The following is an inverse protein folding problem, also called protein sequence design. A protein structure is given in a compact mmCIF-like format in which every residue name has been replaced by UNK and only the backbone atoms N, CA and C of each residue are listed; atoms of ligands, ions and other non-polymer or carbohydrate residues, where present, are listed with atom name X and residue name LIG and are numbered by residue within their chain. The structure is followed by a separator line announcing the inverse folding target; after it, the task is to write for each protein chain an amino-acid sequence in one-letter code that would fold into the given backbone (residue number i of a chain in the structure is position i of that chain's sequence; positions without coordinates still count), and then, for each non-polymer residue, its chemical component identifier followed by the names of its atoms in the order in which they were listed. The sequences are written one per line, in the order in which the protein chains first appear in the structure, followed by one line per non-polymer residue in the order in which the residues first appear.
data_IF_224159484662
#
_entry.id   IF_224159484662
#
_cell.length_a   1.000
_cell.length_b   1.000
_cell.length_c   1.000
_cell.angle_alpha   90.00
_cell.angle_beta   90.00
_cell.angle_gamma   90.00
#
_symmetry.space_group_name_H-M   'P 1'
#
loop_
_entity.id
_entity.type
_entity.pdbx_description
1 polymer ?
#
# COMPACT_ATOMS: atom_id res chain seq x y z
N UNK A 1 -12.97 22.80 17.10
CA UNK A 1 -12.47 21.43 17.39
C UNK A 1 -12.17 20.63 15.94
N UNK A 2 -11.57 19.59 15.51
CA UNK A 2 -11.35 18.60 14.20
C UNK A 2 -11.66 17.28 14.35
N UNK A 3 -12.40 17.14 13.47
CA UNK A 3 -13.22 15.73 12.88
C UNK A 3 -13.47 14.96 11.58
N UNK A 4 -13.04 14.12 11.88
CA UNK A 4 -13.17 13.33 10.69
C UNK A 4 -14.64 12.94 10.48
N UNK A 5 -14.70 13.35 9.36
CA UNK A 5 -16.61 13.83 8.90
C UNK A 5 -16.71 13.37 7.32
N UNK A 6 -17.97 12.70 7.29
CA UNK A 6 -18.63 12.54 5.85
C UNK A 6 -19.69 13.43 5.62
N UNK A 7 -20.19 13.82 4.85
CA UNK A 7 -20.81 15.50 4.05
C UNK A 7 -21.51 14.87 3.05
N UNK A 8 -22.82 14.91 3.59
CA UNK A 8 -24.03 14.93 2.20
C UNK A 8 -23.78 16.08 1.52
N UNK A 9 -23.72 16.68 0.04
CA UNK A 9 -23.82 17.16 -0.75
C UNK A 9 -24.76 17.21 -1.61
N UNK A 10 -26.19 18.23 -1.68
CA UNK A 10 -27.13 18.27 -2.57
C UNK A 10 -27.32 19.68 -3.23
N UNK A 11 -27.53 19.65 -4.39
CA UNK A 11 -27.73 21.05 -5.00
C UNK A 11 -26.58 22.05 -4.75
N UNK A 12 -25.27 21.80 -4.40
CA UNK A 12 -24.06 22.96 -3.94
C UNK A 12 -24.63 23.42 -2.53
N UNK A 13 -25.27 22.75 -2.18
CA UNK A 13 -25.48 22.93 -0.62
C UNK A 13 -25.38 21.86 0.78
N UNK A 14 -24.66 21.78 1.56
CA UNK A 14 -24.89 20.86 2.63
C UNK A 14 -25.77 20.42 2.97
N UNK A 15 -26.48 19.36 3.37
CA UNK A 15 -27.57 18.57 4.11
C UNK A 15 -27.07 17.81 5.22
N UNK A 16 -26.66 17.19 5.41
CA UNK A 16 -25.74 16.87 7.01
C UNK A 16 -24.08 16.40 7.01
N UNK A 17 -24.22 16.71 8.15
CA UNK A 17 -22.67 15.87 8.34
C UNK A 17 -22.74 14.69 9.20
N UNK A 18 -21.80 13.95 8.82
CA UNK A 18 -21.98 12.78 9.74
C UNK A 18 -20.04 13.20 10.32
N UNK A 19 -19.75 12.68 11.85
CA UNK A 19 -18.82 12.73 12.62
C UNK A 19 -18.27 11.28 12.83
N UNK A 20 -17.18 10.78 12.64
CA UNK A 20 -16.67 9.46 12.84
C UNK A 20 -17.01 9.30 14.73
N UNK A 21 -17.33 8.47 15.40
CA UNK A 21 -17.43 8.25 16.84
C UNK A 21 -16.12 7.37 17.39
N UNK A 22 -15.65 6.15 16.68
CA UNK A 22 -14.72 5.84 16.87
C UNK A 22 -13.42 5.82 16.25
N UNK A 23 -11.90 6.74 16.77
CA UNK A 23 -11.09 6.97 16.41
C UNK A 23 -9.86 5.86 16.44
N UNK A 24 -9.60 5.46 15.54
CA UNK A 24 -8.44 4.30 15.64
C UNK A 24 -7.49 4.81 16.21
N UNK A 25 -6.77 4.36 17.53
CA UNK A 25 -5.37 4.89 17.98
C UNK A 25 -4.44 3.45 18.34
N UNK A 26 -4.51 2.94 17.58
CA UNK A 26 -3.57 1.40 17.65
C UNK A 26 -2.80 1.09 16.04
N UNK A 27 -1.83 0.62 15.89
CA UNK A 27 -1.46 -0.02 14.67
C UNK A 27 -0.81 1.18 13.81
N UNK A 28 -1.29 1.28 12.64
CA UNK A 28 -1.11 2.99 11.85
C UNK A 28 -1.61 3.58 12.22
N UNK A 29 -2.65 3.87 13.08
CA UNK A 29 -3.59 5.38 13.22
C UNK A 29 -3.33 5.71 14.27
N UNK A 30 -3.34 7.33 14.39
CA UNK A 30 -3.36 8.08 15.95
C UNK A 30 -4.28 8.78 15.58
N UNK A 31 -5.67 8.61 15.14
CA UNK A 31 -6.82 9.58 15.40
C UNK A 31 -7.37 10.37 16.45
N UNK A 32 -6.87 9.86 17.79
CA UNK A 32 -7.45 10.47 18.84
C UNK A 32 -6.67 11.70 19.05
N UNK A 33 -4.96 11.52 18.58
CA UNK A 33 -4.25 13.42 18.50
C UNK A 33 -4.84 14.10 17.87
N UNK A 34 -5.92 13.98 16.47
CA UNK A 34 -6.14 14.78 15.56
C UNK A 34 -7.19 15.04 15.72
N UNK A 35 -8.09 14.27 16.04
CA UNK A 35 -9.86 14.49 15.58
C UNK A 35 -10.66 14.29 17.19
N UNK A 36 -11.54 14.75 17.89
CA UNK A 36 -12.55 14.57 18.26
C UNK A 36 -13.55 13.43 17.71
N UNK A 37 -14.21 12.83 19.04
CA UNK A 37 -15.20 11.88 18.34
C UNK A 37 -16.98 12.82 18.33
N UNK A 38 -17.24 11.81 17.14
CA UNK A 38 -19.06 12.58 17.20
C UNK A 38 -19.74 11.84 17.73
N UNK A 39 -20.87 12.20 17.70
CA UNK A 39 -21.50 12.13 18.80
C UNK A 39 -23.27 12.06 18.16
N UNK A 40 -23.86 10.57 18.09
CA UNK A 40 -24.93 10.17 17.58
C UNK A 40 -24.63 9.84 16.00
N UNK A 41 -26.00 9.39 16.04
CA UNK A 41 -26.25 8.66 14.01
C UNK A 41 -26.28 9.59 13.04
N UNK A 42 -25.95 9.95 11.85
CA UNK A 42 -26.82 10.54 10.72
C UNK A 42 -27.19 9.87 9.66
N UNK A 43 -28.55 10.21 9.65
CA UNK A 43 -29.39 9.59 8.76
C UNK A 43 -30.26 10.27 7.22
N UNK A 44 -30.28 9.58 6.50
CA UNK A 44 -29.99 10.82 4.92
C UNK A 44 -31.37 10.57 4.41
N UNK A 45 -32.10 10.94 3.66
CA UNK A 45 -33.14 10.95 2.84
C UNK A 45 -32.76 11.05 1.70
N UNK A 46 -32.61 9.69 0.78
CA UNK A 46 -31.44 9.71 -0.54
C UNK A 46 -33.03 9.09 -1.09
N UNK A 47 -33.95 10.40 -2.14
CA UNK A 47 -35.02 9.54 -2.69
C UNK A 47 -36.39 8.96 -2.41
N UNK A 48 -36.15 9.22 -0.83
CA UNK A 48 -37.40 8.61 -0.10
C UNK A 48 -36.82 7.17 0.31
N UNK A 49 -35.42 6.68 0.23
CA UNK A 49 -34.70 5.69 1.28
C UNK A 49 -33.67 6.39 2.32
N UNK A 50 -33.78 5.96 3.62
CA UNK A 50 -33.07 6.42 4.88
C UNK A 50 -31.89 5.71 4.76
N UNK A 51 -30.89 6.53 4.76
CA UNK A 51 -29.40 5.57 4.39
C UNK A 51 -28.69 6.59 6.01
N UNK A 52 -27.97 5.42 6.49
CA UNK A 52 -27.24 5.64 7.94
C UNK A 52 -25.87 5.81 7.35
N UNK A 53 -25.00 6.77 7.71
CA UNK A 53 -23.82 7.15 7.53
C UNK A 53 -22.59 6.16 8.52
N UNK A 54 -21.65 5.59 8.53
CA UNK A 54 -20.57 5.39 8.89
C UNK A 54 -19.40 5.73 8.56
N UNK A 55 -18.23 5.71 9.41
CA UNK A 55 -16.83 5.77 8.94
C UNK A 55 -15.91 4.82 9.36
N UNK A 56 -15.57 3.53 9.04
CA UNK A 56 -14.55 2.94 8.61
C UNK A 56 -14.27 2.03 10.34
N UNK A 57 -13.77 2.96 10.77
CA UNK A 57 -13.60 1.82 12.56
C UNK A 57 -15.07 2.05 13.34
N UNK A 58 -16.08 2.77 12.87
CA UNK A 58 -17.29 2.78 13.67
C UNK A 58 -17.93 1.77 12.99
N UNK A 59 -17.47 0.55 12.56
CA UNK A 59 -17.92 -0.77 12.05
C UNK A 59 -17.65 -1.38 12.57
N UNK A 60 -16.60 -1.47 13.16
CA UNK A 60 -15.54 -2.80 13.39
C UNK A 60 -16.27 -3.76 15.02
N UNK A 61 -16.75 -2.35 15.58
CA UNK A 61 -17.67 -2.75 17.00
C UNK A 61 -19.25 -2.54 16.67
N UNK A 62 -19.74 -3.38 17.82
CA UNK A 62 -21.24 -2.93 18.35
C UNK A 62 -21.21 -1.46 18.73
N UNK A 63 -22.54 -0.92 18.08
CA UNK A 63 -22.85 0.80 18.63
C UNK A 63 -23.28 1.61 17.26
N UNK A 64 -22.49 2.22 16.36
CA UNK A 64 -22.56 2.71 15.37
C UNK A 64 -23.82 2.45 14.30
N UNK A 65 -23.66 1.47 14.01
CA UNK A 65 -24.79 0.97 13.43
C UNK A 65 -25.69 0.47 13.99
N UNK A 66 -25.62 0.16 15.46
CA UNK A 66 -26.80 -0.04 15.62
C UNK A 66 -27.67 1.50 16.19
N UNK A 67 -27.19 2.19 16.61
CA UNK A 67 -27.38 4.01 16.74
C UNK A 67 -28.22 4.43 14.99
N UNK A 68 -27.34 3.99 14.42
CA UNK A 68 -28.37 4.32 12.71
C UNK A 68 -29.33 3.67 12.71
N UNK A 69 -29.22 2.43 12.86
CA UNK A 69 -30.95 1.32 12.96
C UNK A 69 -31.82 1.91 13.74
N UNK A 70 -31.53 2.24 15.17
CA UNK A 70 -32.74 2.95 16.03
C UNK A 70 -33.07 4.61 15.49
N UNK A 71 -32.28 5.00 14.60
CA UNK A 71 -32.25 6.18 13.97
C UNK A 71 -33.54 6.12 12.85
N UNK A 72 -33.37 5.02 12.10
CA UNK A 72 -34.46 4.69 11.09
C UNK A 72 -34.26 4.32 9.89
N UNK A 73 -32.63 4.23 9.94
CA UNK A 73 -32.26 3.69 8.39
C UNK A 73 -31.95 2.59 8.71
N UNK A 74 -32.13 2.38 6.69
CA UNK A 74 -32.94 1.46 5.69
C UNK A 74 -31.61 0.70 4.99
N UNK A 75 -30.94 1.47 4.96
CA UNK A 75 -29.47 0.95 4.11
C UNK A 75 -28.17 1.60 5.30
N UNK A 76 -27.18 0.86 5.52
CA UNK A 76 -25.89 1.31 5.58
C UNK A 76 -24.91 1.89 4.66
N UNK A 77 -24.42 3.23 4.23
CA UNK A 77 -23.56 3.60 4.10
C UNK A 77 -21.86 3.89 5.00
N UNK A 78 -20.92 2.74 4.36
CA UNK A 78 -19.69 3.01 5.34
C UNK A 78 -18.87 3.34 4.59
N UNK A 79 -17.79 4.51 4.85
CA UNK A 79 -16.65 4.85 3.77
C UNK A 79 -15.28 4.76 4.58
N UNK A 80 -14.35 4.49 3.74
CA UNK A 80 -13.01 4.03 4.16
C UNK A 80 -12.18 4.18 3.65
N UNK A 81 -10.99 4.25 4.60
CA UNK A 81 -9.53 4.24 4.17
C UNK A 81 -8.81 2.99 5.08
N UNK A 82 -9.26 2.05 4.47
CA UNK A 82 -9.12 0.62 5.45
C UNK A 82 -7.60 -0.21 4.81
N UNK A 83 -6.42 0.33 5.71
CA UNK A 83 -5.19 -0.43 4.37
C UNK A 83 -5.41 -1.61 4.71
N UNK A 84 -4.21 -2.05 3.48
CA UNK A 84 -4.58 -3.59 3.21
C UNK A 84 -3.59 -4.60 4.21
N UNK A 85 -3.65 -5.56 4.54
CA UNK A 85 -2.94 -6.66 4.97
C UNK A 85 -3.24 -7.58 4.40
N UNK A 86 -2.47 -8.96 4.67
CA UNK A 86 -3.16 -10.76 4.28
C UNK A 86 -4.31 -10.98 4.96
N UNK A 87 -5.55 -11.45 4.24
CA UNK A 87 -6.95 -11.79 5.65
C UNK A 87 -7.50 -10.50 5.45
N UNK A 88 -7.28 -9.18 5.33
CA UNK A 88 -7.87 -7.81 5.45
C UNK A 88 -9.44 -7.95 4.63
N UNK A 89 -9.03 -8.73 3.46
CA UNK A 89 -10.50 -8.62 2.50
C UNK A 89 -11.47 -9.48 3.35
N UNK A 90 -11.27 -10.89 4.12
CA UNK A 90 -12.12 -11.78 4.16
C UNK A 90 -12.78 -11.26 5.94
N UNK A 91 -11.87 -11.03 6.80
CA UNK A 91 -12.21 -10.16 8.20
C UNK A 91 -12.90 -8.55 7.87
N UNK A 92 -12.74 -7.86 6.59
CA UNK A 92 -13.90 -7.05 6.62
C UNK A 92 -15.13 -7.50 6.67
N UNK A 93 -15.50 -8.34 5.34
CA UNK A 93 -16.62 -9.17 4.99
C UNK A 93 -17.41 -9.86 6.35
N UNK A 94 -16.37 -10.33 7.23
CA UNK A 94 -17.10 -11.09 8.88
C UNK A 94 -17.55 -10.03 9.24
N UNK A 95 -16.49 -8.90 9.46
CA UNK A 95 -17.24 -7.77 10.49
C UNK A 95 -18.52 -7.00 10.22
N UNK A 96 -18.60 -7.27 9.22
CA UNK A 96 -20.24 -6.16 8.24
C UNK A 96 -20.99 -7.49 8.76
N UNK A 97 -20.84 -8.56 8.27
CA UNK A 97 -21.93 -9.74 8.59
C UNK A 97 -22.67 -9.81 9.62
N UNK A 98 -21.67 -9.26 11.08
CA UNK A 98 -22.01 -9.58 12.53
C UNK A 98 -22.80 -7.70 12.37
N UNK A 99 -22.81 -6.85 11.79
CA UNK A 99 -23.30 -5.59 11.67
C UNK A 99 -24.62 -6.16 11.40
N UNK A 100 -24.42 -6.46 9.99
CA UNK A 100 -25.64 -6.86 9.23
C UNK A 100 -26.93 -8.17 10.08
N UNK A 101 -26.32 -9.13 11.05
CA UNK A 101 -27.02 -9.64 12.11
C UNK A 101 -27.47 -8.79 13.12
N UNK A 102 -26.98 -7.65 13.89
CA UNK A 102 -27.25 -7.33 14.39
C UNK A 102 -28.90 -6.54 14.05
N UNK A 103 -28.93 -5.32 12.85
CA UNK A 103 -29.18 -4.52 12.15
C UNK A 103 -30.25 -4.75 11.40
N UNK A 104 -30.16 -5.42 10.94
CA UNK A 104 -30.84 -6.35 9.49
C UNK A 104 -30.59 -5.18 8.58
N UNK A 105 -29.24 -4.47 8.14
CA UNK A 105 -29.44 -3.14 7.28
C UNK A 105 -28.77 -4.18 6.27
N UNK A 106 -29.10 -3.82 5.16
CA UNK A 106 -27.52 -3.94 3.74
C UNK A 106 -26.39 -3.07 3.71
N UNK A 107 -25.78 -2.75 3.74
CA UNK A 107 -24.55 -2.48 3.70
C UNK A 107 -23.84 -2.39 2.45
N UNK A 108 -23.58 -0.96 1.75
CA UNK A 108 -22.79 -0.56 0.75
C UNK A 108 -21.17 -0.37 1.20
N UNK A 109 -20.10 -0.72 1.37
CA UNK A 109 -18.76 -0.47 2.06
C UNK A 109 -17.97 -0.26 0.82
N UNK A 110 -17.56 1.15 1.16
CA UNK A 110 -16.54 1.45 0.11
C UNK A 110 -15.39 1.56 0.54
N UNK A 111 -14.27 1.91 -0.03
CA UNK A 111 -12.78 1.66 0.55
C UNK A 111 -12.16 2.76 -0.35
N UNK A 112 -10.84 3.37 -0.19
CA UNK A 112 -10.14 4.01 -0.69
C UNK A 112 -9.20 3.15 -1.06
N UNK A 113 -8.39 3.09 -2.76
CA UNK A 113 -7.44 2.44 -3.90
C UNK A 113 -6.34 3.31 -3.99
N UNK A 114 -5.33 2.73 -3.70
CA UNK A 114 -4.08 3.37 -3.61
C UNK A 114 -2.93 3.36 -2.81
N UNK A 115 -1.57 4.05 -3.12
CA UNK A 115 -0.43 3.75 -2.01
C UNK A 115 -0.13 4.94 -1.33
N UNK A 116 -0.34 5.31 -0.40
CA UNK A 116 0.32 6.65 0.42
C UNK A 116 1.77 6.16 1.60
N UNK A 117 2.48 6.23 0.99
CA UNK A 117 3.59 6.44 2.00
C UNK A 117 4.02 4.85 2.63
N UNK A 118 4.18 4.20 3.36
CA UNK A 118 3.88 2.74 3.73
C UNK A 118 3.03 2.14 3.66
N UNK A 119 1.69 2.89 3.47
CA UNK A 119 0.48 1.90 3.16
C UNK A 119 0.07 2.22 2.21
N UNK A 120 -1.12 0.89 1.75
CA UNK A 120 -1.36 0.54 0.40
C UNK A 120 -2.72 0.34 0.68
N UNK A 121 -4.12 0.97 0.26
CA UNK A 121 -5.45 1.14 0.50
C UNK A 121 -5.86 -0.02 -0.86
N UNK A 122 -5.97 -1.06 -0.64
CA UNK A 122 -6.95 -2.41 -1.70
C UNK A 122 -7.86 -2.04 -2.27
N UNK A 123 -8.77 -0.93 -1.72
CA UNK A 123 -9.87 -0.85 -2.65
C UNK A 123 -10.55 -1.99 -2.22
N UNK A 124 -11.19 -2.92 -2.88
CA UNK A 124 -12.02 -3.97 -3.15
C UNK A 124 -13.39 -3.60 -2.10
N UNK A 125 -13.60 -2.37 -2.56
CA UNK A 125 -15.50 -2.29 -2.45
C UNK A 125 -16.72 -3.09 -2.54
N UNK A 126 -17.53 -3.59 -1.68
CA UNK A 126 -18.60 -4.65 -1.84
C UNK A 126 -19.96 -4.46 -1.02
N UNK A 127 -20.48 -5.29 -1.29
CA UNK A 127 -21.94 -4.93 -0.72
C UNK A 127 -22.57 -6.04 -0.23
N UNK A 128 -23.25 -6.06 0.91
CA UNK A 128 -24.21 -7.28 1.57
C UNK A 128 -25.58 -6.71 1.16
N UNK A 129 -26.37 -7.53 1.33
CA UNK A 129 -27.59 -7.83 1.48
C UNK A 129 -28.40 -7.82 3.16
N UNK A 130 -29.22 -7.91 3.36
CA UNK A 130 -30.14 -7.74 4.57
C UNK A 130 -29.80 -9.29 5.25
N UNK A 131 -29.49 -10.27 4.68
CA UNK A 131 -29.16 -11.19 5.43
C UNK A 131 -26.90 -11.55 5.40
N UNK A 132 -26.64 -10.70 4.97
CA UNK A 132 -25.26 -10.63 5.08
C UNK A 132 -24.26 -11.69 3.89
N UNK A 133 -25.47 -11.82 2.73
CA UNK A 133 -24.46 -12.15 1.83
C UNK A 133 -23.78 -11.35 0.89
N UNK A 134 -22.54 -11.38 0.52
CA UNK A 134 -22.04 -10.79 -0.71
C UNK A 134 -22.85 -10.18 -2.23
N UNK A 135 -23.45 -9.60 -2.63
CA UNK A 135 -24.23 -9.07 -3.56
C UNK A 135 -22.99 -8.74 -4.78
N UNK A 136 -22.35 -7.92 -4.23
CA UNK A 136 -20.98 -7.29 -5.20
C UNK A 136 -19.65 -7.07 -4.49
N UNK A 137 -18.45 -7.41 -5.26
CA UNK A 137 -17.19 -7.28 -5.08
C UNK A 137 -16.71 -6.75 -5.75
N UNK A 138 -16.09 -5.53 -5.78
CA UNK A 138 -15.08 -4.78 -6.65
C UNK A 138 -13.54 -5.09 -6.28
N UNK A 139 -13.03 -4.77 -7.48
CA UNK A 139 -11.97 -5.34 -7.69
C UNK A 139 -10.62 -4.47 -6.69
N UNK A 140 -10.01 -5.73 -6.12
CA UNK A 140 -8.92 -4.88 -5.49
C UNK A 140 -7.66 -4.43 -6.51
N UNK A 141 -6.91 -3.05 -5.86
CA UNK A 141 -5.54 -2.72 -5.98
C UNK A 141 -5.93 -1.74 -7.23
N UNK A 142 -7.12 -1.46 -8.02
CA UNK A 142 -8.12 -0.91 -8.97
C UNK A 142 -8.48 0.23 -8.54
N UNK A 143 -8.94 1.45 -9.51
CA UNK A 143 -9.92 2.57 -9.42
C UNK A 143 -10.72 1.73 -10.00
N UNK A 144 -11.93 1.97 -8.97
CA UNK A 144 -13.13 1.12 -9.74
C UNK A 144 -14.15 2.04 -9.79
N UNK A 145 -15.17 1.90 -10.26
CA UNK A 145 -16.85 2.86 -10.42
C UNK A 145 -17.88 1.35 -10.93
N UNK A 146 -18.76 1.16 -9.80
CA UNK A 146 -20.13 0.30 -9.66
C UNK A 146 -21.95 1.17 -9.42
N UNK A 147 -22.48 0.60 -10.37
CA UNK A 147 -23.51 1.28 -9.73
C UNK A 147 -24.33 -0.27 -9.55
N UNK A 148 -24.95 0.24 -7.95
CA UNK A 148 -25.91 -0.87 -7.68
C UNK A 148 -26.98 -0.53 -7.49
N UNK A 149 -28.11 -0.93 -7.68
CA UNK A 149 -29.52 -0.60 -8.12
C UNK A 149 -30.16 -1.26 -6.54
N UNK A 150 -30.60 -0.86 -6.07
CA UNK A 150 -31.15 -1.11 -4.89
C UNK A 150 -33.12 -1.03 -5.04
N UNK A 151 -33.39 -2.57 -4.65
CA UNK A 151 -34.85 -2.44 -4.93
C UNK A 151 -35.54 -3.04 -3.54
N UNK A 152 -36.59 -2.58 -2.94
CA UNK A 152 -37.78 -2.89 -1.75
C UNK A 152 -36.48 -2.99 -0.83
N UNK A 153 -35.10 -2.12 -0.57
CA UNK A 153 -34.40 -1.67 0.30
C UNK A 153 -33.33 -2.75 0.22
N UNK A 154 -33.71 -3.82 -0.55
CA UNK A 154 -32.12 -4.72 -1.21
C UNK A 154 -31.34 -4.80 -2.36
N UNK A 155 -30.00 -4.58 -2.08
CA UNK A 155 -29.37 -4.75 -2.94
C UNK A 155 -29.67 -5.79 -4.48
N UNK A 156 -29.51 -5.16 -5.81
CA UNK A 156 -29.38 -6.40 -6.94
C UNK A 156 -28.55 -7.00 -7.09
N UNK A 157 -28.31 -8.24 -7.24
CA UNK A 157 -26.76 -9.17 -7.09
C UNK A 157 -26.26 -8.55 -8.42
N UNK A 158 -24.45 -8.05 -8.47
CA UNK A 158 -24.48 -7.73 -9.56
C UNK A 158 -22.25 -8.69 -9.70
N UNK A 159 -21.75 -7.88 -10.04
CA UNK A 159 -20.56 -8.22 -10.51
C UNK A 159 -19.66 -8.72 -9.27
N UNK A 160 -19.13 -10.00 -8.95
CA UNK A 160 -18.47 -10.26 -8.13
C UNK A 160 -17.09 -10.80 -8.26
N UNK A 161 -16.14 -9.76 -8.06
CA UNK A 161 -14.61 -10.21 -8.59
C UNK A 161 -14.01 -11.23 -7.52
N UNK A 162 -13.23 -12.28 -7.88
CA UNK A 162 -13.09 -13.87 -7.15
C UNK A 162 -11.29 -13.02 -6.55
N UNK A 163 -11.47 -13.45 -5.45
CA UNK A 163 -10.26 -13.64 -4.56
C UNK A 163 -9.09 -14.06 -5.14
N UNK A 164 -7.87 -13.23 -5.57
CA UNK A 164 -6.72 -13.47 -5.75
C UNK A 164 -5.77 -14.52 -4.89
N UNK A 165 -4.79 -15.22 -5.35
CA UNK A 165 -3.83 -15.90 -4.54
C UNK A 165 -3.48 -14.89 -3.29
N UNK A 166 -2.63 -15.38 -2.48
CA UNK A 166 -1.86 -14.32 -1.67
C UNK A 166 -0.93 -13.99 -1.81
N UNK A 167 -0.42 -14.02 -2.61
CA UNK A 167 1.01 -13.89 -4.05
C UNK A 167 0.78 -12.89 -4.84
N UNK A 168 -0.48 -12.87 -5.49
CA UNK A 168 -0.74 -12.37 -6.33
C UNK A 168 -1.39 -10.67 -5.79
N UNK A 169 -1.71 -10.85 -4.71
CA UNK A 169 -2.44 -9.90 -3.62
C UNK A 169 -1.31 -9.03 -3.13
N UNK A 170 -0.37 -9.42 -2.78
CA UNK A 170 0.63 -8.89 -2.07
C UNK A 170 1.60 -8.74 -2.73
N UNK A 171 1.53 -8.99 -4.30
CA UNK A 171 2.66 -8.45 -5.42
C UNK A 171 1.71 -7.21 -5.90
N UNK A 172 0.41 -6.96 -6.02
CA UNK A 172 -0.07 -6.60 -6.39
C UNK A 172 -0.04 -4.89 -5.81
N UNK A 173 -0.22 -4.86 -4.16
CA UNK A 173 -0.28 -4.11 -3.10
C UNK A 173 1.42 -3.44 -3.47
N UNK A 174 1.88 -4.42 -4.00
CA UNK A 174 3.97 -3.80 -3.99
C UNK A 174 3.92 -3.10 -5.25
N UNK A 175 3.00 -2.91 -6.29
CA UNK A 175 3.39 -2.48 -7.37
C UNK A 175 2.73 -1.29 -7.74
N UNK A 176 1.42 -1.76 -6.84
CA UNK A 176 0.17 -0.06 -6.46
C UNK A 176 0.93 1.20 -5.47
N UNK A 177 1.92 0.07 -4.25
CA UNK A 177 2.62 1.09 -3.48
C UNK A 177 4.09 1.85 -4.57
N UNK A 178 4.74 1.02 -4.99
CA UNK A 178 5.82 1.68 -6.05
C UNK A 178 5.56 2.49 -6.91
N UNK A 179 4.37 2.41 -7.67
CA UNK A 179 3.68 2.93 -8.90
C UNK A 179 2.94 4.51 -8.14
N UNK A 180 2.43 4.29 -6.83
CA UNK A 180 1.56 5.25 -6.29
C UNK A 180 3.11 6.27 -5.49
N UNK A 181 3.80 5.51 -5.11
CA UNK A 181 4.92 6.31 -4.26
C UNK A 181 5.74 7.25 -5.30
N UNK A 182 5.99 6.94 -7.07
CA UNK A 182 6.93 8.03 -7.62
C UNK A 182 5.79 8.94 -8.62
N UNK A 183 4.94 8.20 -8.72
CA UNK A 183 3.79 8.54 -9.72
C UNK A 183 3.19 10.04 -8.49
N UNK A 184 2.69 10.42 -7.08
CA UNK A 184 1.89 11.19 -6.47
C UNK A 184 3.19 12.14 -6.27
N UNK A 185 4.64 11.85 -5.84
CA UNK A 185 5.88 12.76 -5.70
C UNK A 185 6.59 12.94 -7.05
N UNK A 186 5.96 13.06 -8.27
CA UNK A 186 6.57 12.98 -10.30
C UNK A 186 7.96 12.45 -9.99
N UNK A 187 8.19 11.01 -9.57
CA UNK A 187 9.59 10.81 -9.95
C UNK A 187 9.54 10.30 -11.32
N UNK A 188 10.57 10.75 -12.43
CA UNK A 188 10.85 10.58 -13.63
C UNK A 188 10.82 9.12 -13.81
N UNK A 189 11.76 8.31 -12.61
CA UNK A 189 11.98 6.79 -12.84
C UNK A 189 12.42 6.19 -11.71
N UNK A 190 12.37 5.19 -11.72
CA UNK A 190 13.36 4.36 -10.75
C UNK A 190 14.85 3.79 -11.45
N UNK A 191 15.91 3.76 -10.06
CA UNK A 191 17.26 3.14 -10.36
C UNK A 191 17.68 1.82 -9.06
N UNK A 192 17.41 0.86 -9.53
CA UNK A 192 17.79 -0.29 -8.41
C UNK A 192 19.39 -1.04 -8.60
N UNK A 193 20.04 -0.75 -7.44
CA UNK A 193 21.14 -1.83 -7.63
C UNK A 193 20.85 -3.42 -7.87
N UNK A 194 21.57 -3.56 -8.88
CA UNK A 194 21.18 -5.52 -9.43
C UNK A 194 22.24 -5.95 -7.96
N UNK A 195 22.11 -7.29 -7.86
CA UNK A 195 23.32 -8.04 -6.76
C UNK A 195 23.55 -9.31 -7.73
N UNK A 196 22.29 -9.72 -8.07
CA UNK A 196 22.01 -11.02 -8.62
C UNK A 196 21.48 -12.17 -7.94
N UNK A 197 21.14 -11.77 -7.14
CA UNK A 197 20.42 -11.72 -5.60
C UNK A 197 18.25 -11.84 -5.93
N UNK A 198 17.56 -12.74 -5.50
CA UNK A 198 16.49 -12.91 -5.42
C UNK A 198 15.81 -11.61 -4.97
N UNK A 199 16.32 -10.76 -4.23
CA UNK A 199 15.99 -9.51 -3.81
C UNK A 199 15.54 -8.82 -4.25
N UNK A 200 16.94 -8.20 -5.15
CA UNK A 200 17.26 -7.19 -5.96
C UNK A 200 16.00 -7.55 -7.59
N UNK A 201 15.98 -8.96 -8.04
CA UNK A 201 15.44 -9.34 -8.98
C UNK A 201 13.99 -9.24 -8.83
N UNK A 202 13.11 -9.40 -7.52
CA UNK A 202 11.79 -8.74 -7.12
C UNK A 202 11.36 -7.36 -7.54
N UNK A 203 12.17 -6.75 -6.83
CA UNK A 203 12.18 -5.46 -6.62
C UNK A 203 11.86 -5.10 -8.42
N UNK A 204 13.32 -5.72 -8.89
CA UNK A 204 13.09 -5.24 -10.80
C UNK A 204 11.85 -5.66 -11.18
N UNK A 205 11.38 -6.38 -10.62
CA UNK A 205 10.21 -7.21 -11.75
C UNK A 205 9.13 -6.10 -11.33
N UNK A 206 8.99 -5.90 -9.52
CA UNK A 206 7.74 -4.66 -9.44
C UNK A 206 8.04 -3.65 -9.71
N UNK A 207 9.36 -2.62 -9.73
CA UNK A 207 9.38 -1.32 -10.36
C UNK A 207 9.03 -1.24 -12.20
N UNK A 208 9.43 -2.91 -13.20
CA UNK A 208 8.78 -2.41 -14.15
C UNK A 208 7.45 -2.67 -14.43
N UNK A 209 7.01 -3.50 -13.64
CA UNK A 209 5.49 -3.58 -13.74
C UNK A 209 4.49 -2.38 -13.09
N UNK A 210 4.95 -1.41 -12.02
CA UNK A 210 4.59 -0.35 -11.74
C UNK A 210 4.94 1.09 -12.52
N UNK A 211 5.75 1.17 -13.13
CA UNK A 211 6.57 2.20 -14.11
C UNK A 211 6.76 2.00 -15.31
N UNK A 212 6.84 0.55 -16.60
CA UNK A 212 6.98 0.76 -17.45
C UNK A 212 8.71 0.15 -17.56
N UNK A 213 9.53 -1.01 -18.12
CA UNK A 213 10.91 -0.58 -18.55
C UNK A 213 11.78 0.35 -18.70
N UNK A 214 11.14 1.05 -19.36
CA UNK A 214 11.51 2.67 -20.08
C UNK A 214 12.03 3.36 -19.13
N UNK A 215 11.51 3.53 -17.76
CA UNK A 215 11.89 4.28 -16.44
C UNK A 215 12.62 3.60 -14.91
N UNK A 216 12.80 2.60 -15.96
CA UNK A 216 13.58 1.37 -14.91
C UNK A 216 15.31 1.22 -15.64
N UNK A 217 15.93 1.57 -14.26
CA UNK A 217 17.53 1.74 -14.34
C UNK A 217 17.91 0.89 -13.16
N UNK A 218 18.74 -0.59 -13.96
CA UNK A 218 19.29 -1.49 -13.10
C UNK A 218 21.05 -0.74 -13.28
N UNK A 219 21.54 -1.14 -12.40
CA UNK A 219 23.17 -0.71 -12.14
C UNK A 219 23.84 -2.19 -11.41
N UNK A 220 24.69 -2.37 -11.92
CA UNK A 220 25.59 -3.79 -11.24
C UNK A 220 26.95 -2.99 -10.94
N UNK A 221 26.97 -3.21 -9.83
CA UNK A 221 28.39 -2.47 -8.98
C UNK A 221 29.27 -3.89 -8.56
N UNK A 222 30.41 -4.48 -9.63
CA UNK A 222 30.89 -5.35 -8.89
C UNK A 222 31.94 -5.21 -8.34
N UNK A 223 32.51 -6.00 -7.33
CA UNK A 223 33.58 -5.84 -6.50
C UNK A 223 34.74 -6.93 -7.31
N UNK A 224 36.02 -7.06 -6.85
CA UNK A 224 37.18 -7.97 -7.38
C UNK A 224 36.42 -9.59 -6.61
N UNK A 225 35.06 -9.47 -5.65
CA UNK A 225 35.10 -11.00 -5.07
C UNK A 225 33.20 -11.32 -5.83
N UNK A 226 32.53 -10.25 -6.90
CA UNK A 226 31.88 -10.93 -7.29
C UNK A 226 31.95 -12.06 -8.60
N UNK A 227 31.13 -13.13 -8.38
CA UNK A 227 30.93 -14.40 -9.24
C UNK A 227 30.52 -14.04 -10.30
N UNK A 228 31.11 -14.45 -11.23
CA UNK A 228 30.91 -14.71 -12.77
C UNK A 228 29.62 -14.48 -12.76
N UNK A 229 28.98 -15.65 -12.20
CA UNK A 229 27.25 -16.23 -12.14
C UNK A 229 26.35 -14.75 -11.45
N UNK A 230 26.94 -14.17 -10.92
CA UNK A 230 26.06 -12.51 -10.61
C UNK A 230 25.93 -12.13 -11.36
N UNK A 231 26.78 -11.75 -12.55
CA UNK A 231 26.83 -11.03 -13.59
C UNK A 231 25.96 -11.53 -14.63
N UNK A 232 26.30 -12.91 -15.13
CA UNK A 232 25.39 -13.42 -16.04
C UNK A 232 24.33 -13.38 -15.46
N UNK A 233 23.69 -13.40 -14.90
CA UNK A 233 22.31 -13.89 -14.57
C UNK A 233 21.65 -12.27 -13.92
N UNK A 234 22.38 -11.16 -13.59
CA UNK A 234 22.06 -9.75 -14.07
C UNK A 234 21.93 -9.53 -15.37
N UNK A 235 22.24 -9.57 -16.35
CA UNK A 235 22.57 -9.52 -17.66
C UNK A 235 21.28 -9.80 -18.76
N UNK A 236 21.23 -11.21 -17.92
CA UNK A 236 20.15 -11.66 -18.36
C UNK A 236 18.22 -11.41 -18.25
N UNK A 237 18.71 -11.26 -16.82
CA UNK A 237 17.23 -10.86 -16.61
C UNK A 237 16.55 -9.31 -17.01
N UNK A 238 17.91 -8.34 -17.08
CA UNK A 238 18.24 -7.09 -17.95
C UNK A 238 17.61 -7.12 -18.89
N UNK A 239 18.27 -8.57 -19.57
CA UNK A 239 18.06 -8.17 -21.31
C UNK A 239 16.42 -8.64 -21.37
N UNK A 240 15.45 -9.72 -20.56
CA UNK A 240 14.52 -10.38 -20.48
C UNK A 240 13.47 -9.24 -20.22
N UNK A 241 13.75 -8.15 -19.42
CA UNK A 241 12.81 -7.05 -19.02
C UNK A 241 12.83 -5.73 -19.79
N UNK A 242 13.74 -5.66 -20.88
CA UNK A 242 14.08 -4.73 -22.06
C UNK A 242 14.39 -3.44 -21.03
N UNK A 243 15.24 -3.35 -19.84
CA UNK A 243 15.83 -2.37 -19.11
C UNK A 243 16.62 -1.92 -19.23
N UNK A 244 16.82 -0.39 -19.31
CA UNK A 244 18.29 0.41 -19.11
C UNK A 244 19.35 -0.59 -18.13
N UNK A 245 20.78 -0.82 -18.25
CA UNK A 245 21.57 -1.75 -17.53
C UNK A 245 23.02 -0.89 -17.81
N UNK A 246 23.65 -0.91 -16.22
CA UNK A 246 24.93 -0.18 -16.92
C UNK A 246 25.72 -0.83 -15.16
N UNK A 247 27.55 -1.22 -15.78
CA UNK A 247 28.08 -2.21 -14.79
C UNK A 247 29.07 -0.94 -14.56
N UNK A 248 29.50 -0.69 -13.26
CA UNK A 248 30.32 0.35 -12.49
C UNK A 248 31.24 -0.04 -11.38
N UNK A 249 32.44 -0.93 -11.72
CA UNK A 249 33.05 -1.40 -10.70
C UNK A 249 33.32 -0.35 -9.67
N UNK A 250 33.22 -0.94 -8.38
CA UNK A 250 33.96 -0.30 -7.25
C UNK A 250 34.86 -0.72 -6.62
N UNK A 251 35.64 -1.50 -7.12
CA UNK A 251 37.12 -1.24 -6.81
C UNK A 251 38.01 -0.45 -6.45
N UNK A 252 38.50 1.00 -7.72
CA UNK A 252 38.90 1.79 -7.68
C UNK A 252 38.54 2.65 -6.38
N UNK A 253 36.78 2.60 -5.80
CA UNK A 253 36.47 3.09 -4.71
C UNK A 253 37.30 2.69 -3.60
N UNK A 254 37.26 1.34 -3.29
CA UNK A 254 37.66 0.45 -1.84
C UNK A 254 39.26 0.23 -2.38
N UNK A 255 39.90 0.71 -3.49
CA UNK A 255 41.47 0.99 -2.97
C UNK A 255 41.60 2.12 -2.53
N UNK A 256 40.88 3.27 -2.49
CA UNK A 256 41.12 4.71 -2.60
C UNK A 256 40.48 4.90 -0.87
N UNK A 257 39.12 4.06 -0.37
CA UNK A 257 38.97 4.32 1.26
C UNK A 257 39.99 3.50 2.02
N UNK A 258 40.24 1.87 1.13
CA UNK A 258 41.83 1.25 2.24
C UNK A 258 42.90 2.02 2.18
N UNK A 259 43.18 3.07 1.37
CA UNK A 259 44.23 3.53 1.65
C UNK A 259 44.45 5.09 2.41
N UNK A 260 42.83 5.68 2.55
CA UNK A 260 42.89 6.55 3.37
C UNK A 260 42.59 6.22 4.70
N UNK A 261 42.28 4.64 5.40
CA UNK A 261 41.77 4.16 6.34
C UNK A 261 43.03 3.42 6.88
N UNK A 262 44.12 3.44 5.92
CA UNK A 262 45.43 2.53 6.29
C UNK A 262 46.06 2.94 7.34
N UNK A 263 46.49 3.75 7.79
CA UNK A 263 46.53 4.40 9.52
C UNK A 263 45.74 3.97 10.36
N UNK A 264 44.93 4.01 10.32
CA UNK A 264 43.96 3.63 11.33
C UNK A 264 43.78 2.32 11.95
N UNK A 265 43.46 1.44 10.63
CA UNK A 265 43.71 0.26 10.79
C UNK A 265 44.57 -0.59 10.55
N UNK A 266 45.80 -0.28 10.87
CA UNK A 266 46.90 -0.62 11.04
C UNK A 266 47.15 -1.56 11.96
N UNK A 267 47.40 -3.33 11.82
CA UNK A 267 47.32 -4.31 12.54
C UNK A 267 46.28 -4.98 13.28
N UNK A 268 44.72 -4.59 12.71
CA UNK A 268 43.28 -5.14 12.82
C UNK A 268 43.49 -6.17 12.11
N UNK A 269 42.47 -6.96 12.50
CA UNK A 269 42.60 -7.99 11.40
C UNK A 269 40.89 -7.32 10.83
N UNK A 270 40.58 -7.69 9.01
CA UNK A 270 39.70 -7.44 7.96
C UNK A 270 38.93 -7.95 8.84
N UNK A 271 37.54 -7.57 9.03
CA UNK A 271 35.86 -7.60 9.59
C UNK A 271 34.80 -7.35 8.72
N UNK A 272 33.54 -7.23 9.26
CA UNK A 272 32.75 -6.82 8.47
C UNK A 272 32.59 -5.51 7.85
N UNK A 273 33.54 -4.60 8.70
CA UNK A 273 34.27 -3.24 8.41
C UNK A 273 34.31 -2.91 6.60
N UNK A 274 35.43 -3.97 5.87
CA UNK A 274 35.60 -3.81 4.87
C UNK A 274 34.33 -4.18 3.84
N UNK A 275 34.05 -5.22 4.59
CA UNK A 275 32.21 -5.49 3.93
C UNK A 275 31.39 -4.51 3.62
N UNK A 276 30.97 -3.57 4.59
CA UNK A 276 30.00 -2.70 5.22
C UNK A 276 30.75 -1.18 3.95
N UNK A 277 31.94 -1.22 4.11
CA UNK A 277 32.17 -0.46 3.42
C UNK A 277 31.87 -0.50 1.59
N UNK A 278 32.26 -2.32 0.76
CA UNK A 278 31.13 -2.03 -0.16
C UNK A 278 29.97 -1.77 -0.28
N UNK A 279 29.34 -1.78 0.70
CA UNK A 279 27.61 -1.66 0.51
C UNK A 279 27.51 0.03 0.35
N UNK A 280 28.67 0.96 1.18
CA UNK A 280 28.03 2.09 1.41
C UNK A 280 28.93 2.88 0.02
N UNK A 281 29.83 2.36 -0.47
CA UNK A 281 30.46 3.21 -1.96
C UNK A 281 28.94 1.96 -2.89
N UNK A 282 28.47 1.34 -3.00
CA UNK A 282 27.30 0.88 -3.81
C UNK A 282 26.43 1.92 -3.83
N UNK A 283 26.12 2.32 -2.33
CA UNK A 283 25.09 3.42 -1.90
C UNK A 283 24.89 4.54 -2.79
N UNK A 284 26.48 5.39 -2.32
CA UNK A 284 26.97 6.45 -2.70
C UNK A 284 26.75 6.40 -4.53
N UNK A 285 27.15 5.49 -4.79
CA UNK A 285 27.27 5.46 -6.47
C UNK A 285 25.61 5.92 -6.53
N UNK A 286 24.73 4.57 -6.58
CA UNK A 286 23.34 4.58 -6.88
C UNK A 286 22.77 6.45 -6.34
N UNK A 287 23.21 6.66 -4.86
CA UNK A 287 22.54 7.86 -4.60
C UNK A 287 22.97 9.22 -5.50
N UNK A 288 24.35 8.90 -6.72
CA UNK A 288 24.96 10.39 -7.08
C UNK A 288 24.46 10.03 -8.36
N UNK A 289 23.86 9.13 -9.00
CA UNK A 289 23.39 8.56 -10.25
C UNK A 289 21.73 9.66 -9.64
N UNK A 290 20.77 8.80 -8.73
CA UNK A 290 19.47 9.56 -8.18
C UNK A 290 19.90 11.18 -8.37
N UNK A 291 20.80 11.88 -7.59
CA UNK A 291 20.86 13.59 -7.50
C UNK A 291 21.25 13.83 -8.97
N UNK A 292 21.73 13.40 -9.94
CA UNK A 292 21.96 14.17 -11.59
C UNK A 292 20.51 13.59 -12.17
N UNK A 293 20.23 12.91 -11.89
CA UNK A 293 18.93 12.49 -12.58
C UNK A 293 17.77 12.54 -12.40
N UNK A 294 17.37 12.75 -11.31
CA UNK A 294 15.83 12.75 -10.19
C UNK A 294 15.33 11.44 -10.47
N UNK A 295 15.77 9.89 -11.00
CA UNK A 295 15.28 9.25 -10.55
C UNK A 295 15.08 8.65 -8.79
N UNK A 296 14.02 7.89 -8.26
CA UNK A 296 14.04 7.74 -7.13
C UNK A 296 15.15 6.23 -7.04
N UNK A 297 15.93 5.77 -5.99
CA UNK A 297 16.53 4.84 -5.55
C UNK A 297 15.84 3.74 -5.03
N UNK A 298 15.01 2.35 -5.73
CA UNK A 298 14.64 2.08 -4.55
C UNK A 298 15.82 0.59 -4.12
N UNK A 299 15.30 0.66 -3.03
CA UNK A 299 16.03 -0.50 -1.84
C UNK A 299 15.74 -1.97 -1.92
N UNK A 300 16.18 -3.02 -1.73
CA UNK A 300 16.04 -3.87 -2.12
C UNK A 300 16.38 -5.51 -0.50
N UNK A 301 16.23 -4.58 0.74
CA UNK A 301 16.20 -5.02 1.53
C UNK A 301 15.24 -5.51 2.12
N UNK A 302 15.07 -6.84 2.46
CA UNK A 302 13.30 -7.28 2.89
C UNK A 302 13.36 -7.59 4.30
N UNK A 303 11.96 -8.07 5.10
CA UNK A 303 11.65 -7.79 6.45
C UNK A 303 12.64 -9.10 7.27
N UNK A 304 13.13 -10.04 6.86
CA UNK A 304 14.09 -11.05 7.72
C UNK A 304 15.03 -9.79 7.69
N UNK A 305 16.10 -9.33 6.88
CA UNK A 305 17.33 -8.44 7.17
C UNK A 305 17.20 -7.26 8.06
N UNK A 306 16.00 -7.04 8.04
CA UNK A 306 15.91 -5.73 8.24
C UNK A 306 15.36 -6.30 10.08
N UNK A 307 14.89 -7.43 10.62
CA UNK A 307 14.45 -7.61 12.04
C UNK A 307 15.77 -7.95 12.55
N UNK A 308 16.75 -8.49 11.92
CA UNK A 308 18.30 -8.72 12.25
C UNK A 308 19.34 -7.94 12.28
N UNK A 309 18.93 -7.31 11.41
CA UNK A 309 20.16 -5.77 11.39
C UNK A 309 20.94 -6.33 9.82
N UNK A 310 20.74 -7.59 9.47
CA UNK A 310 21.65 -7.98 8.33
C UNK A 310 21.36 -7.06 6.96
N UNK A 311 21.85 -6.08 7.32
CA UNK A 311 21.77 -4.73 6.08
C UNK A 311 22.72 -3.59 6.59
N UNK A 312 23.53 -2.87 5.08
CA UNK A 312 24.19 -1.90 5.93
C UNK A 312 23.68 -0.77 5.17
#
# INVERSE_FOLDING_TARGET
RCYNAATLISDGARVATYYKQRLPSYEVFDEERYFASGEGPCVLTLKGVRCGVNICADVWEAGAADLARAAGAEILLVLNASPYHIGKRERRTEVLRQRVASTRLPVVYVNLAGGQDELVFDGGSFVLDSNGTVCWQLPQFEEALAIVDFVDGEPRPGTIVAAPSIEAEVYQALVLGVRDYLGKNGFPGAIIGLSGGIDSALTLCIAVDALGAERVRAVMMPSPYTADISLSESREMVRLLGIRYDEIAIEPAMKTFAAMLQQQFAGLPADTTEENLQARIRGMILMALSNKTGALVLTTGNKSEMAVGYCT
#
